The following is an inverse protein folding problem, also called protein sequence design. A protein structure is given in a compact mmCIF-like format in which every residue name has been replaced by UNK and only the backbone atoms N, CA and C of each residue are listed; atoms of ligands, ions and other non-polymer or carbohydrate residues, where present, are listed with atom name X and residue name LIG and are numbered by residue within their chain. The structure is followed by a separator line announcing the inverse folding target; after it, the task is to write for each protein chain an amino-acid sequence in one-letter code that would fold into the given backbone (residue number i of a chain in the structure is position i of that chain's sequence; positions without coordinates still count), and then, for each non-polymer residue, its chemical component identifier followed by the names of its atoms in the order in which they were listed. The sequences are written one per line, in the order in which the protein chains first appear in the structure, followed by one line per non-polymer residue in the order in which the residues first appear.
data_IF_533553476829
#
_entry.id   IF_533553476829
#
_cell.length_a   1.000
_cell.length_b   1.000
_cell.length_c   1.000
_cell.angle_alpha   90.00
_cell.angle_beta   90.00
_cell.angle_gamma   90.00
#
_symmetry.space_group_name_H-M   'P 1'
#
loop_
_entity.id
_entity.type
_entity.pdbx_description
1 polymer ?
#
# COMPACT_ATOMS: atom_id res chain seq x y z
N UNK A 1 -2.58 21.62 -1.45
CA UNK A 1 -4.08 21.26 -0.35
C UNK A 1 -2.88 19.50 0.24
N UNK A 2 -2.77 19.71 1.13
CA UNK A 2 -2.11 18.95 1.99
C UNK A 2 -3.33 18.07 2.28
N UNK A 3 -3.59 16.84 1.87
CA UNK A 3 -4.84 15.80 1.95
C UNK A 3 -3.90 15.09 3.07
N UNK A 4 -4.91 14.94 4.46
CA UNK A 4 -4.60 14.02 4.89
C UNK A 4 -5.77 12.59 5.24
N UNK A 5 -5.26 11.59 4.95
CA UNK A 5 -5.89 10.39 5.09
C UNK A 5 -6.12 9.74 6.43
N UNK A 6 -7.03 9.32 7.11
CA UNK A 6 -7.10 8.95 8.38
C UNK A 6 -7.16 7.28 8.18
N UNK A 7 -6.28 6.54 7.90
CA UNK A 7 -6.12 5.32 7.43
C UNK A 7 -4.47 5.01 8.31
N UNK A 8 -4.89 3.55 8.57
CA UNK A 8 -3.66 2.77 9.06
C UNK A 8 -2.94 1.74 8.23
N UNK A 9 -1.91 2.01 7.86
CA UNK A 9 -1.22 1.64 6.95
C UNK A 9 -0.33 -0.01 7.82
N UNK A 10 -0.14 -0.97 7.55
CA UNK A 10 0.74 -1.93 8.20
C UNK A 10 1.52 -2.81 7.02
N UNK A 11 3.12 -2.51 7.24
CA UNK A 11 4.04 -2.84 6.58
C UNK A 11 4.15 -4.66 6.90
N UNK A 12 4.16 -5.85 6.96
CA UNK A 12 4.53 -7.03 7.41
C UNK A 12 5.78 -7.63 6.64
N UNK A 13 6.95 -7.91 7.10
CA UNK A 13 7.54 -9.07 6.39
C UNK A 13 7.61 -10.36 6.92
N UNK A 14 7.53 -11.35 6.43
CA UNK A 14 7.31 -12.61 6.33
C UNK A 14 8.60 -13.76 5.67
N UNK A 15 9.37 -14.47 6.20
CA UNK A 15 10.32 -14.54 6.18
C UNK A 15 9.53 -15.78 4.72
N UNK A 16 10.39 -16.46 3.92
CA UNK A 16 10.11 -17.32 3.08
C UNK A 16 11.40 -18.03 2.60
N UNK A 17 11.33 -19.65 2.30
CA UNK A 17 12.07 -20.38 1.56
C UNK A 17 13.47 -19.79 1.11
N UNK A 18 14.43 -20.17 1.42
CA UNK A 18 15.38 -19.83 0.61
C UNK A 18 16.10 -18.49 1.43
N UNK A 19 16.28 -18.32 2.01
CA UNK A 19 16.21 -16.83 3.15
C UNK A 19 15.48 -15.66 1.89
N UNK A 20 14.59 -15.86 0.86
CA UNK A 20 13.96 -14.93 0.96
C UNK A 20 12.92 -14.06 1.64
N UNK A 21 12.25 -12.52 1.73
CA UNK A 21 11.60 -12.23 2.28
C UNK A 21 10.07 -11.43 1.55
N UNK A 22 9.12 -11.40 2.22
CA UNK A 22 8.07 -11.05 1.42
C UNK A 22 7.47 -10.13 2.32
N UNK A 23 7.35 -8.81 1.47
CA UNK A 23 7.02 -7.55 2.04
C UNK A 23 4.95 -7.92 1.49
N UNK A 24 4.40 -7.52 2.57
CA UNK A 24 2.88 -7.32 2.40
C UNK A 24 3.05 -5.95 3.02
N UNK A 25 1.90 -4.89 2.04
CA UNK A 25 1.44 -4.00 2.91
C UNK A 25 -0.28 -3.75 2.87
N UNK A 26 -0.89 -3.16 4.07
CA UNK A 26 -2.33 -3.28 4.14
C UNK A 26 -2.81 -2.01 4.64
N UNK A 27 -3.90 -1.96 3.76
CA UNK A 27 -4.47 -0.90 4.45
C UNK A 27 -5.56 -1.10 5.13
N UNK A 28 -5.86 -0.74 6.55
CA UNK A 28 -6.08 -1.56 7.43
C UNK A 28 -6.51 -3.07 7.51
N UNK A 29 -7.35 -3.67 7.71
CA UNK A 29 -7.09 -4.97 7.03
C UNK A 29 -7.06 -5.69 5.69
N UNK A 30 -6.80 -4.76 4.50
CA UNK A 30 -6.88 -5.11 3.08
C UNK A 30 -5.36 -5.41 2.77
N UNK A 31 -4.79 -6.33 2.49
CA UNK A 31 -4.12 -6.53 1.37
C UNK A 31 -3.79 -5.46 -0.01
N UNK A 32 -3.00 -5.12 -0.06
CA UNK A 32 -2.98 -3.58 -1.13
C UNK A 32 -1.35 -3.84 -2.37
N UNK A 33 -0.61 -4.44 -1.89
CA UNK A 33 0.43 -4.76 -2.24
C UNK A 33 1.20 -5.93 -1.63
N UNK A 34 1.99 -6.87 -2.15
CA UNK A 34 2.66 -7.91 -1.64
C UNK A 34 3.84 -8.30 -2.95
N UNK A 35 4.95 -8.14 -2.66
CA UNK A 35 5.99 -8.65 -3.61
C UNK A 35 7.33 -9.49 -2.45
N UNK A 36 8.07 -10.08 -3.31
CA UNK A 36 9.08 -11.03 -3.15
C UNK A 36 10.24 -10.12 -2.77
N UNK A 37 11.11 -10.00 -1.63
CA UNK A 37 11.85 -9.09 -2.07
C UNK A 37 13.35 -9.21 -2.47
N UNK A 38 13.69 -8.26 -3.58
CA UNK A 38 14.82 -8.33 -4.45
C UNK A 38 16.06 -6.84 -3.85
N UNK A 39 17.17 -7.42 -3.66
CA UNK A 39 17.74 -6.28 -2.69
C UNK A 39 18.61 -5.44 -3.54
N UNK A 40 18.12 -5.38 -4.99
CA UNK A 40 17.99 -4.41 -6.01
C UNK A 40 17.43 -2.95 -5.74
N UNK A 41 17.89 -1.48 -5.68
CA UNK A 41 17.39 -0.52 -5.15
C UNK A 41 16.11 -0.65 -5.86
N UNK A 42 16.55 -0.11 -7.36
CA UNK A 42 15.43 0.58 -8.50
C UNK A 42 14.47 -0.69 -8.25
N UNK A 43 14.21 -1.93 -7.91
CA UNK A 43 13.07 -2.28 -7.71
C UNK A 43 12.08 -2.12 -6.59
N UNK A 44 12.93 -1.96 -5.62
CA UNK A 44 12.38 -1.37 -4.04
C UNK A 44 12.00 0.05 -4.41
N UNK A 45 12.45 0.97 -5.64
CA UNK A 45 11.77 2.45 -5.32
C UNK A 45 10.37 1.77 -6.12
N UNK A 46 10.45 1.33 -7.50
CA UNK A 46 9.39 0.95 -8.50
C UNK A 46 8.26 0.32 -7.55
N UNK A 47 8.44 -0.66 -6.72
CA UNK A 47 7.38 -1.55 -5.60
C UNK A 47 6.98 -0.04 -4.78
N UNK A 48 7.37 0.80 -3.91
CA UNK A 48 7.65 1.88 -3.15
C UNK A 48 6.46 2.80 -4.55
N UNK A 49 7.10 3.29 -5.37
CA UNK A 49 5.91 4.32 -6.19
C UNK A 49 4.99 3.55 -7.15
N UNK A 50 4.63 1.67 -7.03
CA UNK A 50 3.49 1.25 -7.27
C UNK A 50 2.60 1.26 -6.15
N UNK A 51 3.11 0.80 -5.07
CA UNK A 51 2.31 1.15 -3.61
C UNK A 51 1.81 2.41 -3.49
N UNK A 52 2.14 4.10 -3.82
CA UNK A 52 2.07 4.86 -3.53
C UNK A 52 0.72 5.23 -4.47
N UNK A 53 0.72 5.01 -5.56
CA UNK A 53 -0.43 5.02 -6.53
C UNK A 53 -1.45 4.22 -6.64
N UNK A 54 -1.63 3.21 -5.99
CA UNK A 54 -2.67 2.20 -5.38
C UNK A 54 -3.30 2.69 -4.23
N UNK A 55 -2.79 3.45 -3.11
CA UNK A 55 -2.85 4.16 -1.98
C UNK A 55 -3.59 5.34 -2.63
N UNK A 56 -3.10 6.35 -3.32
CA UNK A 56 -3.47 7.52 -3.75
C UNK A 56 -5.19 7.45 -4.37
N UNK A 57 -5.48 6.34 -5.45
CA UNK A 57 -6.49 5.81 -6.21
C UNK A 57 -7.44 5.30 -4.98
N UNK A 58 -6.85 4.74 -4.03
CA UNK A 58 -7.68 3.85 -2.83
C UNK A 58 -8.33 4.56 -2.22
N UNK A 59 -7.36 6.18 -1.88
CA UNK A 59 -8.10 7.04 -1.28
C UNK A 59 -8.90 8.20 -1.45
N UNK A 60 -8.25 8.28 -3.37
CA UNK A 60 -9.58 9.37 -4.13
C UNK A 60 -10.82 7.97 -3.98
N UNK A 61 -10.96 7.55 -4.04
CA UNK A 61 -12.08 6.55 -4.36
C UNK A 61 -13.33 6.69 -3.02
N UNK A 62 -12.88 6.31 -1.61
CA UNK A 62 -12.97 6.68 -0.20
C UNK A 62 -13.82 7.67 -0.32
N UNK A 63 -13.22 9.23 -0.89
CA UNK A 63 -13.60 10.29 -0.72
C UNK A 63 -14.80 10.52 -1.57
N UNK A 64 -14.92 10.35 -2.68
CA UNK A 64 -15.94 10.16 -3.38
C UNK A 64 -17.40 9.71 -2.72
N UNK A 65 -17.09 8.23 -2.52
CA UNK A 65 -18.06 7.43 -1.40
C UNK A 65 -18.26 8.58 -0.60
N UNK A 66 -17.68 9.21 0.49
CA UNK A 66 -18.65 10.19 1.37
C UNK A 66 -19.04 11.38 0.75
N UNK A 67 -18.79 11.83 -0.40
CA UNK A 67 -19.12 12.93 -0.90
C UNK A 67 -20.68 12.64 -1.38
N UNK A 68 -20.61 11.38 -1.82
CA UNK A 68 -22.51 11.06 -2.16
C UNK A 68 -23.49 10.10 -1.14
N UNK A 69 -22.79 10.29 -0.25
CA UNK A 69 -23.81 9.71 1.34
C UNK A 69 -23.85 11.06 2.31
N UNK A 70 -23.41 12.06 1.91
CA UNK A 70 -23.68 13.54 2.48
C UNK A 70 -24.75 14.07 1.76
N UNK A 71 -26.06 13.60 1.92
CA UNK A 71 -27.38 14.28 1.82
C UNK A 71 -28.36 15.16 2.87
#
# INVERSE_FOLDING_TARGET
MNKKYNKTISIVELPTFARNTQIQIFVEDRLINQFIVNPSEEFLENQVNFTINILDELFANDQNFKKEFSY
#
